data_IF_910539706910
#
_entry.id   IF_910539706910
#
_cell.length_a   1.000
_cell.length_b   1.000
_cell.length_c   1.000
_cell.angle_alpha   90.00
_cell.angle_beta   90.00
_cell.angle_gamma   90.00
#
_symmetry.space_group_name_H-M   'P 1'
#
loop_
_entity.id
_entity.type
_entity.pdbx_description
1 polymer ?
#
# COMPACT_ATOMS: atom_id res chain seq x y z
N UNK A 1 -11.02 33.80 0.25
CA UNK A 1 -11.53 32.51 1.22
C UNK A 1 -11.97 31.34 -0.03
N UNK A 2 -11.11 30.43 -0.87
CA UNK A 2 -11.58 29.78 -1.77
C UNK A 2 -12.54 28.43 -1.47
N UNK A 3 -13.46 28.42 -1.62
CA UNK A 3 -14.86 27.53 -1.49
C UNK A 3 -14.42 26.13 -2.16
N UNK A 4 -12.77 25.78 -2.73
CA UNK A 4 -12.72 24.42 -2.91
C UNK A 4 -11.31 23.84 -1.87
N UNK A 5 -11.07 24.60 -1.09
CA UNK A 5 -10.48 23.96 0.50
C UNK A 5 -11.06 23.11 1.41
N UNK A 6 -11.86 22.63 0.74
CA UNK A 6 -12.44 21.03 2.04
C UNK A 6 -11.44 20.18 1.69
N UNK A 7 -9.99 20.81 1.83
CA UNK A 7 -8.97 19.81 2.25
C UNK A 7 -8.89 18.91 3.76
N UNK A 8 -9.72 19.09 4.10
CA UNK A 8 -10.01 17.73 5.24
C UNK A 8 -9.50 16.34 5.20
N UNK A 9 -8.37 16.15 6.23
CA UNK A 9 -8.08 14.78 6.14
C UNK A 9 -8.85 13.30 5.64
N UNK A 10 -10.18 13.64 5.60
CA UNK A 10 -11.10 12.47 5.81
C UNK A 10 -11.12 12.33 3.97
N UNK A 11 -11.37 12.59 3.47
CA UNK A 11 -11.53 12.17 2.38
C UNK A 11 -10.05 11.44 1.26
N UNK A 12 -9.66 10.68 1.63
CA UNK A 12 -8.46 9.61 1.06
C UNK A 12 -8.62 7.88 1.46
N UNK A 13 -7.99 7.50 0.19
CA UNK A 13 -8.03 6.20 -0.37
C UNK A 13 -6.81 5.72 0.03
N UNK A 14 -6.68 4.23 0.76
CA UNK A 14 -5.37 3.87 1.14
C UNK A 14 -5.25 3.04 0.50
N UNK A 15 -4.29 2.98 -0.39
CA UNK A 15 -3.69 1.48 -1.03
C UNK A 15 -2.38 0.77 -0.76
N UNK A 16 -2.44 -0.39 -0.69
CA UNK A 16 -1.39 -1.00 -0.33
C UNK A 16 -0.52 -1.99 -0.97
N UNK A 17 0.76 -1.52 -1.54
CA UNK A 17 1.49 -1.60 -2.37
C UNK A 17 2.87 -2.23 -1.99
N UNK A 18 3.37 -3.36 -3.15
CA UNK A 18 4.32 -4.58 -2.78
C UNK A 18 5.26 -4.67 -4.25
N UNK A 19 4.59 -4.07 -4.74
CA UNK A 19 5.30 -4.54 -6.87
C UNK A 19 4.77 -5.48 -7.13
N UNK A 20 3.69 -6.35 -6.18
CA UNK A 20 3.25 -7.12 -6.99
C UNK A 20 2.00 -7.39 -8.35
N UNK A 21 1.70 -7.83 -9.19
CA UNK A 21 0.84 -7.53 -9.90
C UNK A 21 -0.44 -7.24 -9.67
N UNK A 22 -1.42 -8.14 -8.15
CA UNK A 22 -2.19 -7.95 -7.73
C UNK A 22 -2.67 -6.59 -7.00
N UNK A 23 -1.41 -6.12 -6.44
CA UNK A 23 -1.02 -4.39 -5.79
C UNK A 23 -1.19 -3.60 -6.82
N UNK A 24 -0.59 -3.93 -8.23
CA UNK A 24 -0.76 -2.71 -9.27
C UNK A 24 -1.89 -2.73 -9.34
N UNK A 25 -2.81 -3.62 -10.11
CA UNK A 25 -4.56 -3.95 -10.07
C UNK A 25 -5.01 -2.81 -8.75
N UNK A 26 -4.89 -3.12 -7.79
CA UNK A 26 -5.57 -2.28 -6.47
C UNK A 26 -4.92 -0.79 -6.68
N UNK A 27 -4.19 -0.58 -6.77
CA UNK A 27 -3.51 1.14 -7.33
C UNK A 27 -4.30 1.37 -8.27
N UNK A 28 -4.31 0.76 -9.83
CA UNK A 28 -5.14 1.22 -10.66
C UNK A 28 -6.90 1.19 -10.36
N UNK A 29 -6.83 0.56 -9.83
CA UNK A 29 -8.77 0.33 -8.72
C UNK A 29 -8.82 1.47 -7.77
N UNK A 30 -7.69 2.14 -7.28
CA UNK A 30 -7.93 3.26 -6.26
C UNK A 30 -7.63 4.77 -6.73
N UNK A 31 -6.49 4.62 -7.65
CA UNK A 31 -7.16 5.73 -8.72
C UNK A 31 -8.28 6.29 -9.47
N UNK A 32 -8.52 5.29 -10.14
CA UNK A 32 -9.96 5.20 -10.71
C UNK A 32 -10.88 5.56 -9.79
N UNK A 33 -11.27 5.24 -8.32
CA UNK A 33 -12.38 5.40 -7.99
C UNK A 33 -11.70 6.97 -7.16
N UNK A 34 -10.62 7.14 -7.08
CA UNK A 34 -10.03 8.61 -6.31
C UNK A 34 -10.82 10.12 -7.51
N UNK A 35 -10.71 9.46 -8.89
CA UNK A 35 -10.80 10.60 -10.02
C UNK A 35 -12.57 10.54 -10.01
N UNK A 36 -13.19 9.62 -9.23
CA UNK A 36 -14.57 9.34 -9.29
C UNK A 36 -15.00 10.30 -8.39
N UNK A 37 -14.47 10.40 -7.18
CA UNK A 37 -14.67 10.82 -5.75
C UNK A 37 -14.29 12.02 -5.10
N UNK A 38 -13.29 12.45 -6.01
CA UNK A 38 -12.27 13.95 -5.64
C UNK A 38 -11.24 13.91 -4.40
N UNK A 39 -11.30 11.90 -3.97
CA UNK A 39 -10.47 11.66 -2.86
C UNK A 39 -8.69 11.85 -3.52
N UNK A 40 -7.88 11.81 -2.24
CA UNK A 40 -6.74 11.72 -2.51
C UNK A 40 -5.87 10.17 -2.63
N UNK A 41 -5.00 9.59 -3.39
CA UNK A 41 -4.35 8.29 -2.80
C UNK A 41 -3.52 8.13 -2.00
N UNK A 42 -3.22 7.73 -0.77
CA UNK A 42 -2.13 7.23 -0.25
C UNK A 42 -1.66 5.82 -0.21
N UNK A 43 -0.22 5.75 -1.50
CA UNK A 43 0.27 4.30 -1.82
C UNK A 43 1.48 3.87 -0.37
N UNK A 44 0.93 3.05 0.24
CA UNK A 44 1.77 2.20 1.55
C UNK A 44 1.83 1.17 0.96
N UNK A 45 3.97 1.12 1.03
CA UNK A 45 4.57 0.21 1.41
C UNK A 45 5.11 -0.26 2.63
N UNK A 46 5.16 -1.48 2.90
CA UNK A 46 5.70 -1.71 4.11
C UNK A 46 7.35 -2.46 4.31
N UNK A 47 8.08 -1.93 4.70
CA UNK A 47 8.99 -2.56 4.68
C UNK A 47 9.70 -3.38 6.17
N UNK A 48 10.10 -4.33 6.38
CA UNK A 48 11.02 -5.14 7.30
C UNK A 48 11.90 -5.41 7.63
N UNK A 49 12.31 -5.86 8.39
CA UNK A 49 14.02 -6.28 8.91
C UNK A 49 14.10 -7.23 8.16
N UNK A 50 14.94 -8.05 7.61
CA UNK A 50 15.94 -9.83 7.02
C UNK A 50 15.29 -10.20 8.28
N UNK A 51 14.92 -11.48 8.57
CA UNK A 51 14.67 -12.02 9.40
C UNK A 51 16.46 -12.59 10.33
N UNK A 52 17.15 -12.84 9.51
CA UNK A 52 18.17 -13.49 10.40
C UNK A 52 19.22 -12.32 11.18
N UNK A 53 19.13 -10.84 11.08
CA UNK A 53 19.42 -9.96 11.67
C UNK A 53 18.45 -9.51 13.02
N UNK A 54 17.50 -9.88 12.85
CA UNK A 54 16.82 -10.17 13.93
C UNK A 54 17.09 -11.05 15.02
N UNK A 55 17.09 -12.64 14.43
CA UNK A 55 17.32 -13.54 15.12
C UNK A 55 18.58 -13.96 15.53
N UNK A 56 19.71 -12.76 15.29
CA UNK A 56 21.08 -12.65 15.88
C UNK A 56 21.45 -12.49 16.75
N UNK A 57 20.33 -11.47 17.37
CA UNK A 57 20.56 -10.87 18.69
C UNK A 57 21.68 -9.62 18.58
N UNK A 58 22.19 -9.30 16.87
CA UNK A 58 23.15 -8.38 16.65
C UNK A 58 22.21 -6.77 16.94
N UNK A 59 23.19 -5.69 17.35
CA UNK A 59 22.59 -4.92 17.70
C UNK A 59 22.01 -4.26 16.70
N UNK A 60 20.40 -3.81 16.48
CA UNK A 60 19.49 -3.25 15.60
C UNK A 60 20.59 -2.38 14.09
N UNK A 61 20.22 -2.32 13.21
CA UNK A 61 20.91 -1.76 12.51
C UNK A 61 21.12 -0.82 12.40
N UNK A 62 22.16 0.20 11.99
CA UNK A 62 22.43 0.98 12.34
C UNK A 62 21.83 2.01 11.54
N UNK A 63 21.54 3.72 11.80
CA UNK A 63 20.38 4.14 10.78
C UNK A 63 21.25 4.37 9.30
N UNK A 64 22.23 4.03 9.26
CA UNK A 64 22.75 3.64 7.38
C UNK A 64 21.60 2.44 6.73
N UNK A 65 21.94 1.26 7.76
CA UNK A 65 21.30 0.00 7.00
C UNK A 65 19.68 0.59 6.64
N UNK A 66 18.91 1.04 7.79
CA UNK A 66 18.01 1.81 8.09
C UNK A 66 17.68 2.37 6.62
N UNK A 67 18.18 3.85 6.35
CA UNK A 67 18.08 4.19 5.28
C UNK A 67 17.99 3.59 3.84
N UNK A 68 19.24 2.93 3.70
CA UNK A 68 19.70 1.75 2.56
C UNK A 68 18.57 1.00 2.05
N UNK A 69 17.34 -0.27 3.23
CA UNK A 69 16.09 -0.82 2.95
C UNK A 69 14.88 0.24 2.89
N UNK A 70 14.89 1.25 3.50
CA UNK A 70 13.34 1.99 3.41
C UNK A 70 14.26 3.03 1.68
N UNK A 71 15.00 3.60 1.48
CA UNK A 71 15.17 3.85 0.57
C UNK A 71 15.12 2.84 -1.18
N UNK A 72 15.47 1.51 -0.89
CA UNK A 72 14.89 0.48 -1.72
C UNK A 72 13.46 0.19 -1.90
N UNK A 73 12.62 0.27 -0.41
CA UNK A 73 11.31 0.26 -0.94
C UNK A 73 10.87 1.43 -1.50
N UNK A 74 11.27 2.54 -1.02
CA UNK A 74 10.67 3.74 -1.69
C UNK A 74 10.82 3.95 -2.97
N UNK A 75 12.59 3.60 -3.89
CA UNK A 75 12.46 3.04 -4.93
C UNK A 75 11.42 2.28 -5.67
N UNK A 76 11.15 1.20 -5.24
CA UNK A 76 10.15 0.15 -5.65
C UNK A 76 8.86 0.73 -5.83
N UNK A 77 8.01 1.56 -4.48
CA UNK A 77 6.91 2.15 -4.38
C UNK A 77 6.55 3.13 -5.78
N UNK A 78 7.84 3.75 -5.85
CA UNK A 78 7.68 5.22 -6.90
C UNK A 78 7.77 4.21 -8.06
N UNK A 79 8.66 3.26 -8.45
CA UNK A 79 8.52 2.99 -9.69
C UNK A 79 7.17 2.26 -10.11
N UNK A 80 6.69 1.68 -9.04
CA UNK A 80 5.52 0.97 -9.53
C UNK A 80 4.01 1.94 -9.33
N UNK A 81 4.13 3.05 -8.76
CA UNK A 81 3.73 4.04 -9.06
C UNK A 81 3.32 4.25 -10.27
N UNK A 82 4.80 4.61 -10.88
CA UNK A 82 5.13 5.51 -12.70
C UNK A 82 4.50 4.17 -13.27
N UNK A 83 5.21 3.29 -13.24
CA UNK A 83 4.79 1.53 -14.37
C UNK A 83 3.31 1.74 -14.48
N UNK A 84 2.27 1.87 -13.09
CA UNK A 84 0.97 1.36 -13.08
C UNK A 84 0.38 2.95 -13.49
N UNK A 85 0.56 3.64 -13.15
CA UNK A 85 -0.83 5.13 -13.79
C UNK A 85 -0.16 6.36 -14.30
N UNK A 86 1.34 5.94 -14.78
CA UNK A 86 1.93 7.00 -15.29
C UNK A 86 2.15 8.56 -14.54
N UNK A 87 2.58 9.19 -15.11
CA UNK A 87 3.07 10.15 -14.47
C UNK A 87 2.51 11.81 -14.05
N UNK A 88 1.46 11.52 -14.92
CA UNK A 88 0.33 12.40 -14.75
C UNK A 88 -0.98 11.77 -14.36
N UNK A 89 -1.30 10.98 -13.19
CA UNK A 89 -2.16 10.28 -12.75
C UNK A 89 -3.92 11.35 -12.87
N UNK A 90 -3.65 12.27 -12.57
CA UNK A 90 -5.04 13.30 -12.62
C UNK A 90 -5.28 13.20 -11.27
N UNK A 91 -4.74 12.30 -10.52
CA UNK A 91 -5.17 12.24 -9.11
C UNK A 91 -3.77 12.79 -8.03
N UNK A 92 -4.21 13.30 -6.54
CA UNK A 92 -2.64 13.70 -5.96
C UNK A 92 -2.82 12.20 -5.72
N UNK A 93 -1.15 11.97 -5.48
CA UNK A 93 -1.32 10.35 -5.19
C UNK A 93 0.39 10.54 -3.81
N UNK A 94 0.35 9.99 -2.61
CA UNK A 94 1.37 10.26 -1.67
C UNK A 94 1.84 8.79 -1.62
N UNK A 95 3.17 8.73 -1.94
CA UNK A 95 3.94 7.41 -2.05
C UNK A 95 4.56 7.62 -0.11
N UNK A 96 3.91 6.42 0.45
CA UNK A 96 4.44 6.47 2.00
C UNK A 96 5.58 4.91 2.14
N UNK A 97 6.59 4.89 2.45
CA UNK A 97 7.22 4.07 3.03
C UNK A 97 7.01 3.46 4.52
N UNK A 98 6.58 2.71 4.82
CA UNK A 98 6.54 2.70 6.50
C UNK A 98 7.00 1.34 7.04
N UNK A 99 8.17 1.27 8.10
CA UNK A 99 8.59 -0.16 8.86
C UNK A 99 7.73 -0.96 9.47
N UNK A 100 7.69 -2.24 9.72
CA UNK A 100 7.21 -2.93 10.53
C UNK A 100 5.91 -4.00 9.06
N UNK A 101 5.32 -4.85 10.04
CA UNK A 101 4.41 -5.61 8.89
C UNK A 101 3.23 -4.69 8.29
N UNK A 102 3.08 -5.20 6.97
CA UNK A 102 2.03 -4.72 5.86
C UNK A 102 0.58 -4.82 6.66
N UNK A 103 0.71 -5.89 7.62
CA UNK A 103 -0.93 -5.83 8.33
C UNK A 103 -1.12 -4.20 8.97
N UNK A 104 -0.16 -4.53 10.23
CA UNK A 104 0.02 -3.52 11.14
C UNK A 104 -0.40 -2.04 10.80
N UNK A 105 0.84 -1.50 9.37
CA UNK A 105 1.03 -0.73 8.58
C UNK A 105 -0.01 -0.05 8.11
N UNK A 106 -1.28 -1.09 7.37
CA UNK A 106 -2.03 -0.75 6.84
C UNK A 106 -3.40 -0.51 7.41
N UNK A 107 -3.55 -0.92 8.91
CA UNK A 107 -4.67 -0.85 9.77
C UNK A 107 -4.31 0.38 10.00
N UNK A 108 -3.63 0.56 10.80
CA UNK A 108 -2.85 2.14 11.44
C UNK A 108 -3.01 3.69 10.16
N UNK A 109 -2.56 2.79 8.75
CA UNK A 109 -2.84 4.10 7.77
C UNK A 109 -4.40 4.38 7.08
N UNK A 110 -4.91 3.16 7.61
CA UNK A 110 -6.43 3.10 6.91
C UNK A 110 -7.27 3.66 8.13
N UNK A 111 -6.91 4.39 9.47
CA UNK A 111 -7.57 4.88 10.28
C UNK A 111 -8.07 6.30 10.08
N UNK A 112 -9.42 6.63 9.70
CA UNK A 112 -9.76 8.13 9.37
C UNK A 112 -9.88 8.04 7.75
N UNK A 113 -9.27 6.89 7.10
CA UNK A 113 -9.63 6.52 5.57
C UNK A 113 -10.74 6.43 5.36
N UNK A 114 -11.17 6.62 3.97
CA UNK A 114 -12.62 6.54 3.34
C UNK A 114 -12.80 5.19 3.32
N UNK A 115 -11.60 4.71 2.47
CA UNK A 115 -12.09 3.59 1.82
C UNK A 115 -9.85 2.56 2.19
N UNK A 116 -9.89 1.52 1.91
CA UNK A 116 -8.60 0.74 2.14
C UNK A 116 -9.00 -0.36 1.64
N UNK A 117 -7.56 -0.70 0.13
CA UNK A 117 -7.74 -1.06 -0.94
C UNK A 117 -6.13 -1.82 -1.54
N UNK A 118 -6.57 -3.29 -1.35
CA UNK A 118 -5.31 -4.13 -1.36
C UNK A 118 -5.35 -5.11 -2.68
N UNK A 119 -4.50 -5.78 -3.02
CA UNK A 119 -4.44 -6.56 -4.05
C UNK A 119 -4.87 -8.10 -3.55
N UNK A 120 -5.54 -8.77 -3.61
CA UNK A 120 -6.03 -10.51 -3.26
C UNK A 120 -4.74 -11.18 -2.54
N UNK A 121 -3.14 -10.89 -3.60
CA UNK A 121 -2.49 -11.59 -3.09
C UNK A 121 -1.30 -10.46 -3.44
N UNK A 122 -0.16 -10.83 -2.26
CA UNK A 122 1.27 -10.17 -2.59
C UNK A 122 2.20 -11.50 -3.28
N UNK A 123 3.54 -10.74 -2.90
CA UNK A 123 4.68 -11.06 -3.29
C UNK A 123 4.58 -12.94 -3.25
N UNK A 124 4.42 -13.27 -1.31
CA UNK A 124 3.92 -14.75 -1.36
C UNK A 124 3.53 -15.52 -1.81
N UNK A 125 2.47 -15.38 -2.57
CA UNK A 125 1.41 -16.06 -2.48
C UNK A 125 1.37 -17.54 -2.52
N UNK A 126 0.56 -18.58 -2.10
CA UNK A 126 0.71 -19.90 -2.07
C UNK A 126 -0.27 -19.87 -3.57
N UNK A 127 -0.03 -20.73 -4.38
CA UNK A 127 -0.97 -21.13 -5.70
C UNK A 127 -2.00 -22.03 -5.16
N UNK A 128 -3.58 -21.43 -5.33
CA UNK A 128 -4.74 -22.14 -4.37
C UNK A 128 -4.91 -21.40 -3.76
N UNK A 129 -4.77 -20.46 -2.50
CA UNK A 129 -5.54 -19.62 -1.99
C UNK A 129 -5.94 -18.48 -2.64
N UNK A 130 -7.53 -18.91 -2.64
CA UNK A 130 -8.13 -17.57 -2.81
C UNK A 130 -7.65 -15.31 -2.32
N UNK A 131 -7.48 -15.61 -0.98
CA UNK A 131 -6.68 -14.65 -0.22
C UNK A 131 -5.23 -15.05 0.18
N UNK A 132 -4.44 -13.51 -0.02
CA UNK A 132 -2.90 -13.36 0.70
C UNK A 132 -3.10 -13.54 2.64
N UNK A 133 -2.25 -13.51 3.05
CA UNK A 133 -2.66 -13.84 4.28
C UNK A 133 -2.90 -11.99 4.82
N UNK A 134 -1.94 -10.93 4.18
CA UNK A 134 -2.55 -9.73 4.45
C UNK A 134 -3.56 -9.36 3.88
N UNK A 135 -4.26 -10.18 3.05
CA UNK A 135 -5.78 -9.43 2.50
C UNK A 135 -6.69 -10.33 3.42
N UNK A 136 -6.13 -11.21 3.86
CA UNK A 136 -7.22 -12.13 4.60
C UNK A 136 -7.41 -11.44 6.23
N UNK A 137 -6.38 -11.26 6.45
CA UNK A 137 -6.29 -10.07 8.56
C UNK A 137 -7.07 -9.06 8.04
N UNK A 138 -6.99 -8.37 7.11
CA UNK A 138 -7.55 -7.00 6.84
C UNK A 138 -9.27 -7.03 6.60
N UNK A 139 -9.39 -7.84 6.05
CA UNK A 139 -10.92 -8.32 5.69
C UNK A 139 -11.77 -8.53 7.24
N UNK A 140 -11.23 -8.98 8.37
CA UNK A 140 -11.66 -9.00 9.36
C UNK A 140 -11.27 -7.88 10.37
N UNK A 141 -10.38 -6.94 10.32
CA UNK A 141 -10.03 -5.91 11.06
C UNK A 141 -10.27 -4.53 10.82
N UNK A 142 -10.24 -4.02 9.63
CA UNK A 142 -10.07 -3.01 8.74
C UNK A 142 -10.85 -2.17 9.66
N UNK A 143 -10.29 -1.01 9.82
CA UNK A 143 -11.06 0.56 10.82
C UNK A 143 -11.74 1.15 9.39
N UNK A 144 -12.10 0.85 8.80
CA UNK A 144 -12.56 0.99 7.03
C UNK A 144 -13.24 0.47 6.13
N UNK A 145 -14.44 0.91 5.41
CA UNK A 145 -14.23 -0.12 4.18
C UNK A 145 -13.13 -0.41 3.29
N UNK A 146 -13.22 -2.03 3.05
CA UNK A 146 -11.91 -2.91 2.46
C UNK A 146 -12.41 -2.77 1.05
N UNK A 147 -11.81 -2.76 -0.13
CA UNK A 147 -11.82 -3.56 -1.46
C UNK A 147 -10.68 -4.01 -1.56
N UNK A 148 -10.95 -5.55 -2.10
CA UNK A 148 -9.55 -6.36 -2.21
C UNK A 148 -10.30 -6.65 -3.47
N UNK A 149 -8.96 -6.50 -4.50
CA UNK A 149 -8.72 -6.62 -6.12
C UNK A 149 -7.82 -7.83 -6.65
N UNK A 150 -9.09 -8.58 -7.11
CA UNK A 150 -8.33 -9.60 -7.94
C UNK A 150 -7.68 -9.49 -9.48
N UNK A 151 -6.23 -9.83 -9.16
CA UNK A 151 -6.07 -9.33 -10.41
C UNK A 151 -6.39 -10.94 -11.90
N UNK A 152 -6.41 -10.69 -12.93
CA UNK A 152 -7.17 -11.49 -14.18
C UNK A 152 -6.40 -12.11 -13.99
N UNK A 153 -7.38 -13.94 -14.12
CA UNK A 153 -6.20 -14.93 -14.47
C UNK A 153 -5.65 -14.74 -15.84
N UNK A 154 -4.23 -14.76 -15.94
CA UNK A 154 -3.54 -15.32 -16.81
C UNK A 154 -4.02 -16.14 -17.62
N UNK A 155 -4.78 -15.99 -19.02
CA UNK A 155 -4.96 -17.12 -19.49
C UNK A 155 -3.91 -17.99 -20.54
#
# INVERSE_FOLDING_TARGET
>A
MDPTDNGGDGNRIVVGVDGSEPSREALRWAVAQARLTGARVDAIMSWEWPGHVAWAGLTPPTAATDETIEGSAQLTLLTTIDETVGPEPQVRIRALTQPGSPVRVLLEAAEGASLLVVGSRGLGGFKGALLGSVSQHLSHHAPCPLVIVRAPEAK
#
